data_IF_534170544907
#
_entry.id   IF_534170544907
#
_cell.length_a   1.000
_cell.length_b   1.000
_cell.length_c   1.000
_cell.angle_alpha   90.00
_cell.angle_beta   90.00
_cell.angle_gamma   90.00
#
_symmetry.space_group_name_H-M   'P 1'
#
loop_
_entity.id
_entity.type
_entity.pdbx_description
1 polymer ?
#
# COMPACT_ATOMS: atom_id res chain seq x y z
N UNK A 1 7.86 -20.38 0.98
CA UNK A 1 7.54 -20.07 2.27
C UNK A 1 6.98 -18.77 2.67
N UNK A 2 8.59 -18.36 3.36
CA UNK A 2 8.46 -16.87 3.49
C UNK A 2 8.00 -16.07 2.67
N UNK A 3 7.88 -16.04 1.53
CA UNK A 3 7.71 -15.09 0.33
C UNK A 3 6.00 -15.22 0.37
N UNK A 4 5.26 -16.37 0.95
CA UNK A 4 3.68 -16.70 0.52
C UNK A 4 3.26 -15.87 1.40
N UNK A 5 4.06 -15.72 2.95
CA UNK A 5 3.37 -14.66 3.86
C UNK A 5 3.67 -13.47 4.27
N UNK A 6 4.74 -13.05 2.63
CA UNK A 6 4.74 -11.56 2.83
C UNK A 6 3.69 -11.29 1.63
N UNK A 7 3.20 -12.47 0.68
CA UNK A 7 2.05 -12.13 -0.26
C UNK A 7 0.68 -11.75 0.02
N UNK A 8 0.93 -12.47 1.39
CA UNK A 8 -0.67 -12.45 2.05
C UNK A 8 -0.73 -11.26 3.00
N UNK A 9 0.59 -10.36 2.90
CA UNK A 9 0.85 -9.01 4.40
C UNK A 9 1.00 -8.32 3.10
N UNK A 10 0.78 -8.36 1.98
CA UNK A 10 0.62 -7.07 0.95
C UNK A 10 -0.50 -6.05 1.25
N UNK A 11 -1.81 -6.24 1.69
CA UNK A 11 -2.71 -5.32 2.61
C UNK A 11 -3.15 -5.65 3.69
N UNK A 12 -3.50 -5.12 4.49
CA UNK A 12 -3.74 -5.00 6.35
C UNK A 12 -4.62 -5.97 6.09
N UNK A 13 -4.06 -7.06 6.95
CA UNK A 13 -5.38 -7.78 7.33
C UNK A 13 -5.22 -8.69 8.82
N UNK A 14 -6.69 -8.53 9.34
CA UNK A 14 -6.79 -9.62 10.91
C UNK A 14 -5.84 -10.55 10.98
N UNK A 15 -5.43 -10.88 12.26
CA UNK A 15 -4.65 -12.25 12.20
C UNK A 15 -4.98 -13.45 11.49
N UNK A 16 -6.56 -13.37 12.16
CA UNK A 16 -7.52 -14.64 11.86
C UNK A 16 -7.65 -15.21 9.97
N UNK A 17 -7.94 -13.63 9.09
CA UNK A 17 -7.77 -14.01 7.63
C UNK A 17 -6.88 -14.23 7.22
N UNK A 18 -5.15 -13.77 8.04
CA UNK A 18 -4.14 -14.54 7.87
C UNK A 18 -3.75 -15.94 7.83
N UNK A 19 -4.34 -15.92 9.07
CA UNK A 19 -4.13 -17.54 9.43
C UNK A 19 -4.82 -18.50 8.27
N UNK A 20 -6.08 -17.94 8.19
CA UNK A 20 -7.22 -18.77 7.08
C UNK A 20 -6.09 -19.01 5.95
N UNK A 21 -5.73 -17.89 5.01
CA UNK A 21 -5.22 -17.92 3.77
C UNK A 21 -4.29 -18.23 3.73
N UNK A 22 -3.28 -18.29 4.66
CA UNK A 22 -1.84 -19.02 4.26
C UNK A 22 -1.99 -20.83 4.42
N UNK A 23 -3.14 -21.17 5.59
CA UNK A 23 -3.81 -22.74 5.62
C UNK A 23 -4.22 -22.69 3.74
N UNK A 24 -4.64 -22.25 3.34
CA UNK A 24 -5.53 -21.91 1.75
C UNK A 24 -4.34 -22.33 1.06
N UNK A 25 -3.33 -21.01 1.06
CA UNK A 25 -1.89 -21.61 0.37
C UNK A 25 -1.18 -22.36 0.60
N UNK A 26 -1.23 -23.63 1.23
CA UNK A 26 -0.67 -24.82 2.09
C UNK A 26 0.78 -24.08 3.25
N UNK A 27 0.70 -23.16 3.73
CA UNK A 27 1.43 -23.00 4.70
C UNK A 27 0.64 -23.40 6.13
N UNK A 28 0.89 -24.78 6.53
CA UNK A 28 0.46 -24.94 7.87
C UNK A 28 1.03 -24.84 9.09
N UNK A 29 0.94 -23.55 9.13
CA UNK A 29 1.33 -22.77 10.52
C UNK A 29 0.42 -22.84 11.49
N UNK A 30 0.82 -22.89 12.66
CA UNK A 30 -0.11 -22.77 13.62
C UNK A 30 -0.38 -21.48 14.28
N UNK A 31 -1.55 -20.65 14.97
CA UNK A 31 -1.31 -19.80 15.63
C UNK A 31 -0.41 -18.77 16.04
N UNK A 32 0.40 -19.72 17.00
CA UNK A 32 1.88 -19.34 17.68
C UNK A 32 2.75 -18.85 16.79
N UNK A 33 2.54 -19.90 16.13
CA UNK A 33 3.96 -19.41 15.08
C UNK A 33 3.67 -18.07 14.11
N UNK A 34 2.48 -18.09 13.87
CA UNK A 34 2.15 -16.65 12.89
C UNK A 34 2.10 -15.97 13.93
N UNK A 35 1.77 -15.15 15.02
CA UNK A 35 2.21 -14.69 15.88
C UNK A 35 3.12 -14.12 15.92
N UNK A 36 4.60 -15.22 16.49
CA UNK A 36 5.82 -14.94 16.93
C UNK A 36 6.32 -14.23 15.61
N UNK A 37 6.55 -14.86 14.20
CA UNK A 37 7.10 -14.66 13.24
C UNK A 37 6.43 -12.78 13.27
N UNK A 38 5.40 -12.35 13.13
CA UNK A 38 4.55 -11.53 13.41
C UNK A 38 4.85 -10.15 14.12
N UNK A 39 5.75 -10.79 15.10
CA UNK A 39 6.49 -10.37 16.21
C UNK A 39 7.71 -9.46 16.29
N UNK A 40 8.55 -10.58 15.53
CA UNK A 40 10.06 -10.64 15.54
C UNK A 40 10.39 -10.20 13.94
N UNK A 41 9.38 -10.32 13.16
CA UNK A 41 9.99 -9.17 11.40
C UNK A 41 10.02 -7.99 11.79
N UNK A 42 10.87 -7.00 11.53
CA UNK A 42 10.70 -5.31 11.78
C UNK A 42 10.31 -4.68 10.78
N UNK A 43 10.20 -5.55 10.15
CA UNK A 43 9.07 -4.97 8.40
C UNK A 43 7.54 -5.35 8.56
N UNK A 44 7.41 -5.98 9.69
CA UNK A 44 5.80 -6.21 10.17
C UNK A 44 5.41 -5.23 10.33
N UNK A 45 4.42 -4.13 10.31
CA UNK A 45 3.92 -3.14 10.83
C UNK A 45 2.25 -3.81 11.44
N UNK A 46 1.85 -3.11 12.39
CA UNK A 46 0.69 -3.40 13.26
C UNK A 46 -0.35 -2.09 13.12
N UNK A 47 -1.10 -1.66 12.39
CA UNK A 47 -1.95 -0.68 12.81
C UNK A 47 -3.56 -1.02 13.48
N UNK A 48 -3.91 -0.96 14.74
CA UNK A 48 -5.03 -1.61 15.61
C UNK A 48 -4.87 -2.85 15.66
N UNK A 49 -5.95 -3.72 15.15
CA UNK A 49 -5.83 -4.85 15.01
C UNK A 49 -5.12 -5.84 13.32
N UNK A 50 -4.74 -5.16 12.76
CA UNK A 50 -4.68 -5.26 11.34
C UNK A 50 -2.99 -5.51 11.07
N UNK A 51 -2.49 -6.12 10.26
CA UNK A 51 -0.91 -6.49 10.11
C UNK A 51 -0.19 -6.54 8.40
N UNK A 52 0.63 -5.87 8.24
CA UNK A 52 1.09 -5.78 7.13
C UNK A 52 2.48 -5.97 7.10
N UNK A 53 3.42 -6.38 5.77
CA UNK A 53 4.79 -6.40 5.63
C UNK A 53 5.26 -4.63 5.32
N UNK A 54 5.93 -4.15 5.60
CA UNK A 54 6.57 -3.08 5.05
C UNK A 54 7.89 -3.35 3.92
N UNK A 55 6.86 -2.26 3.11
CA UNK A 55 8.09 -2.67 1.47
C UNK A 55 6.70 -1.79 0.55
N UNK A 56 5.21 -2.47 0.36
CA UNK A 56 4.28 -2.06 0.01
C UNK A 56 3.59 -1.20 1.11
N UNK A 57 4.32 0.42 1.38
CA UNK A 57 3.87 1.00 2.16
C UNK A 57 2.79 1.57 1.35
N UNK A 58 1.46 1.60 1.70
CA UNK A 58 0.37 2.61 1.40
C UNK A 58 0.80 3.12 0.38
N UNK A 59 1.76 4.37 0.73
CA UNK A 59 3.02 5.13 -0.34
C UNK A 59 3.10 4.52 -1.71
N UNK A 60 3.89 4.01 -1.31
CA UNK A 60 4.68 2.79 -2.35
C UNK A 60 3.44 2.56 -3.70
N UNK A 61 1.93 1.93 -3.42
CA UNK A 61 0.90 1.44 -3.96
C UNK A 61 0.70 2.55 -4.51
N UNK A 62 0.27 3.70 -3.71
CA UNK A 62 -0.64 5.13 -4.63
C UNK A 62 0.74 5.76 -5.24
N UNK A 63 1.86 5.56 -5.68
CA UNK A 63 2.96 6.03 -6.23
C UNK A 63 3.12 5.37 -7.48
N UNK A 64 2.97 3.97 -7.11
CA UNK A 64 2.92 2.91 -8.52
C UNK A 64 1.67 3.48 -9.44
N UNK A 65 0.55 3.68 -8.79
CA UNK A 65 -1.14 4.40 -9.38
C UNK A 65 -0.87 5.36 -9.71
N UNK A 66 -0.32 6.30 -8.93
CA UNK A 66 -0.11 7.70 -9.72
C UNK A 66 1.23 7.64 -10.75
N UNK A 67 2.14 6.92 -10.90
CA UNK A 67 3.66 6.71 -11.87
C UNK A 67 2.76 6.26 -13.25
N UNK A 68 1.64 4.60 -13.09
CA UNK A 68 0.58 4.35 -14.25
C UNK A 68 0.07 5.05 -14.69
N UNK A 69 -0.58 6.46 -13.93
CA UNK A 69 -1.96 7.40 -14.61
C UNK A 69 -1.31 8.47 -15.34
N UNK A 70 -0.15 8.44 -14.93
CA UNK A 70 0.95 9.67 -15.25
C UNK A 70 1.75 9.57 -16.28
N UNK A 71 1.51 8.29 -16.42
CA UNK A 71 2.52 7.37 -17.78
C UNK A 71 2.66 7.96 -19.55
N UNK A 72 4.04 9.07 -19.43
CA UNK A 72 4.52 9.68 -20.06
C UNK A 72 3.67 11.36 -20.19
N UNK A 73 2.56 11.56 -18.84
CA UNK A 73 2.00 13.31 -18.83
C UNK A 73 2.20 13.96 -17.81
N UNK A 74 2.11 15.13 -18.59
CA UNK A 74 3.01 16.19 -17.29
C UNK A 74 1.80 16.67 -16.00
N UNK A 75 0.39 16.02 -16.28
CA UNK A 75 -0.50 16.07 -15.36
C UNK A 75 -1.55 15.53 -15.21
N UNK A 76 -1.90 14.93 -14.02
CA UNK A 76 -3.14 14.27 -14.01
C UNK A 76 -4.17 14.30 -12.67
N UNK A 77 -5.51 14.34 -12.84
CA UNK A 77 -6.45 14.97 -11.82
C UNK A 77 -6.17 14.17 -10.50
N UNK A 78 -6.59 14.16 -9.55
CA UNK A 78 -6.22 12.71 -8.23
C UNK A 78 -7.92 12.23 -8.46
N UNK A 79 -8.35 13.12 -8.62
CA UNK A 79 -10.40 11.91 -8.84
C UNK A 79 -9.66 10.36 -9.79
N UNK A 80 -8.67 10.67 -10.60
CA UNK A 80 -8.65 9.84 -11.94
C UNK A 80 -7.40 8.84 -10.92
N UNK A 81 -6.71 9.34 -10.16
CA UNK A 81 -5.60 8.19 -9.35
C UNK A 81 -6.63 7.46 -8.38
N UNK A 82 -7.33 8.15 -8.26
CA UNK A 82 -8.52 7.48 -7.15
C UNK A 82 -9.59 6.16 -7.44
N UNK A 83 -9.94 6.63 -8.80
CA UNK A 83 -10.19 5.41 -9.61
C UNK A 83 -9.84 4.29 -9.73
N UNK A 84 -8.01 3.92 -9.95
CA UNK A 84 -7.09 2.89 -10.05
C UNK A 84 -7.00 2.68 -8.74
N UNK A 85 -7.13 3.13 -7.46
CA UNK A 85 -6.90 2.22 -6.12
C UNK A 85 -7.85 1.40 -5.71
N UNK A 86 -7.27 0.25 -5.29
CA UNK A 86 -7.91 -1.10 -5.13
C UNK A 86 -9.14 -0.14 -3.83
N UNK A 87 -10.33 -0.73 -3.91
CA UNK A 87 -11.41 -0.52 -3.24
C UNK A 87 -11.40 -0.71 -1.80
N UNK A 88 -10.27 -1.78 -1.20
CA UNK A 88 -9.94 -2.27 0.23
C UNK A 88 -8.79 -0.95 0.28
N UNK A 89 -8.58 -0.37 -0.46
CA UNK A 89 -7.25 1.36 0.00
C UNK A 89 -8.61 1.96 0.52
N UNK A 90 -8.60 2.43 1.76
CA UNK A 90 -9.18 4.14 1.57
C UNK A 90 -8.23 4.81 2.38
N UNK A 91 -7.92 6.01 0.75
CA UNK A 91 -7.15 6.94 1.09
C UNK A 91 -8.29 8.11 0.30
N UNK A 92 -7.88 9.34 1.13
CA UNK A 92 -7.96 11.04 0.66
C UNK A 92 -7.18 11.33 -0.57
N UNK A 93 -7.58 12.32 -0.86
CA UNK A 93 -7.11 13.26 -1.94
C UNK A 93 -5.98 13.71 -1.84
N UNK A 94 -5.84 14.43 -0.32
CA UNK A 94 -4.87 14.86 0.73
C UNK A 94 -3.65 14.39 0.80
N UNK A 95 -4.25 12.51 1.27
CA UNK A 95 -3.05 11.89 1.75
C UNK A 95 -2.51 11.14 -0.01
N UNK A 96 -2.98 11.19 -1.05
CA UNK A 96 -2.68 10.75 -2.19
C UNK A 96 -1.35 12.08 -2.38
N UNK A 97 -2.20 13.04 -2.56
CA UNK A 97 -1.19 14.16 -2.54
C UNK A 97 0.41 14.16 -1.97
N UNK A 98 -0.07 14.25 -0.83
CA UNK A 98 1.08 14.61 0.61
C UNK A 98 2.44 13.37 -0.01
N UNK A 99 1.40 12.20 -0.25
CA UNK A 99 2.33 10.75 -1.18
C UNK A 99 3.42 11.15 -2.39
N UNK A 100 2.44 11.88 -2.92
CA UNK A 100 2.68 12.27 -4.31
C UNK A 100 3.86 13.02 -3.86
N UNK A 101 3.91 13.90 -3.51
CA UNK A 101 4.92 15.23 -3.08
C UNK A 101 6.22 14.83 -2.65
N UNK A 102 5.82 14.00 -0.96
CA UNK A 102 6.72 13.26 -0.60
C UNK A 102 7.51 12.54 -1.00
N UNK A 103 7.20 11.90 -2.56
CA UNK A 103 8.67 11.39 -3.54
C UNK A 103 9.19 12.40 -4.52
N UNK A 104 9.23 13.43 -4.35
CA UNK A 104 10.06 14.69 -4.84
C UNK A 104 9.75 14.47 -6.16
N UNK A 105 8.83 13.61 -7.13
CA UNK A 105 8.86 13.67 -8.30
C UNK A 105 7.45 14.14 -8.95
N UNK A 106 6.30 14.46 -7.94
CA UNK A 106 5.64 15.35 -8.23
C UNK A 106 5.17 16.55 -7.34
N UNK A 107 4.65 17.47 -7.70
CA UNK A 107 3.97 18.42 -6.83
C UNK A 107 1.90 18.82 -7.00
N UNK A 108 1.39 19.39 -6.23
CA UNK A 108 0.24 19.39 -6.17
C UNK A 108 0.21 20.59 -6.86
N UNK A 109 -0.93 21.16 -7.85
CA UNK A 109 -1.11 22.56 -8.44
C UNK A 109 -2.15 22.91 -7.06
N UNK A 110 -1.95 24.65 -7.52
CA UNK A 110 -1.91 25.79 -6.65
C UNK A 110 -3.87 25.41 -6.65
N UNK A 111 -4.40 24.70 -7.97
CA UNK A 111 -6.15 24.38 -7.58
C UNK A 111 -6.44 23.32 -6.77
N UNK A 112 -5.36 22.32 -5.89
CA UNK A 112 -5.92 21.05 -4.83
C UNK A 112 -6.33 19.91 -5.90
N UNK A 113 -6.95 20.28 -6.80
CA UNK A 113 -7.52 18.99 -7.54
C UNK A 113 -6.34 18.02 -8.98
N UNK A 114 -5.11 18.58 -8.93
CA UNK A 114 -4.49 17.97 -10.13
C UNK A 114 -2.76 17.91 -9.56
N UNK A 115 -2.22 16.95 -9.91
CA UNK A 115 -0.81 16.40 -10.01
C UNK A 115 0.15 16.61 -10.94
N UNK A 116 0.77 17.31 -10.73
CA UNK A 116 1.72 17.94 -12.17
C UNK A 116 3.14 16.84 -11.69
N UNK A 117 4.25 16.32 -12.66
CA UNK A 117 5.25 16.22 -12.76
C UNK A 117 6.30 17.15 -12.20
N UNK A 118 7.21 17.15 -11.91
CA UNK A 118 8.23 18.30 -11.73
C UNK A 118 9.14 17.99 -12.81
N UNK A 119 9.14 19.20 -13.26
CA UNK A 119 10.57 19.47 -14.64
C UNK A 119 11.40 19.22 -14.00
N UNK A 120 12.62 18.36 -14.19
CA UNK A 120 13.77 18.76 -13.95
C UNK A 120 14.69 19.49 -14.85
#
# INVERSE_FOLDING_TARGET
MVETIYEQLKTPKPIEELHQRLNEAGVKWNMSQLQLFLLMDSNIKRTGDLYSAGGNNLNTIILDIVDKVMDGKPIAPIRKIIEYVPNDIIVSAEEISRIAESSGKYILHSNGAVLMRMKN
#
